data_IF_994764217354
#
_entry.id   IF_994764217354
#
_cell.length_a   1.000
_cell.length_b   1.000
_cell.length_c   1.000
_cell.angle_alpha   90.00
_cell.angle_beta   90.00
_cell.angle_gamma   90.00
#
_symmetry.space_group_name_H-M   'P 1'
#
loop_
_entity.id
_entity.type
_entity.pdbx_description
1 polymer ?
#
# COMPACT_ATOMS: atom_id res chain seq x y z
N UNK A 1 -20.86 -7.25 48.91
CA UNK A 1 -21.20 -6.53 47.68
C UNK A 1 -19.81 -5.89 47.01
N UNK A 2 -18.78 -5.26 48.33
CA UNK A 2 -17.98 -4.14 47.61
C UNK A 2 -16.85 -5.27 46.94
N UNK A 3 -16.42 -6.44 47.52
CA UNK A 3 -15.17 -7.23 46.97
C UNK A 3 -15.40 -7.60 45.75
N UNK A 4 -16.42 -7.84 45.43
CA UNK A 4 -16.93 -8.19 44.07
C UNK A 4 -17.10 -7.32 42.64
N UNK A 5 -17.23 -6.16 43.16
CA UNK A 5 -16.99 -4.95 42.11
C UNK A 5 -15.48 -4.88 42.00
N UNK A 6 -14.86 -5.11 42.71
CA UNK A 6 -13.16 -5.21 42.66
C UNK A 6 -12.86 -5.76 41.60
N UNK A 7 -12.85 -7.43 42.19
CA UNK A 7 -12.96 -8.27 41.11
C UNK A 7 -12.99 -7.95 39.96
N UNK A 8 -14.38 -7.73 38.96
CA UNK A 8 -15.14 -7.06 37.74
C UNK A 8 -14.36 -6.11 37.28
N UNK A 9 -13.39 -5.27 37.88
CA UNK A 9 -12.96 -4.37 37.48
C UNK A 9 -11.51 -4.31 37.08
N UNK A 10 -10.71 -5.43 37.89
CA UNK A 10 -9.77 -6.12 38.10
C UNK A 10 -9.73 -7.01 36.53
N UNK A 11 -10.84 -7.98 36.51
CA UNK A 11 -10.92 -8.41 35.19
C UNK A 11 -11.28 -8.11 33.80
N UNK A 12 -11.79 -6.45 33.49
CA UNK A 12 -11.95 -6.14 32.80
C UNK A 12 -10.96 -5.05 31.91
N UNK A 13 -9.68 -4.99 33.58
CA UNK A 13 -8.53 -4.37 32.92
C UNK A 13 -7.18 -5.21 32.00
N UNK A 14 -7.48 -6.81 32.31
CA UNK A 14 -6.69 -7.44 31.56
C UNK A 14 -7.69 -7.60 30.29
N UNK A 15 -8.97 -7.72 30.29
CA UNK A 15 -9.36 -7.85 29.09
C UNK A 15 -9.35 -6.81 27.99
N UNK A 16 -8.69 -5.39 28.62
CA UNK A 16 -8.60 -4.43 27.53
C UNK A 16 -7.26 -4.29 27.08
N UNK A 17 -6.33 -5.11 27.30
CA UNK A 17 -4.96 -5.27 26.06
C UNK A 17 -5.31 -6.13 24.52
N UNK A 18 -6.28 -6.08 24.49
CA UNK A 18 -6.00 -6.68 23.21
C UNK A 18 -6.29 -4.78 22.00
N UNK A 19 -4.91 -4.61 21.59
CA UNK A 19 -4.64 -3.48 20.49
C UNK A 19 -4.18 -3.63 19.15
N UNK A 20 -5.01 -4.15 18.23
CA UNK A 20 -4.63 -4.66 16.84
C UNK A 20 -4.31 -3.53 16.74
N UNK A 21 -2.81 -3.33 16.56
CA UNK A 21 -1.74 -2.06 15.56
C UNK A 21 -3.12 -2.72 14.00
N UNK A 22 -2.75 -1.51 13.47
CA UNK A 22 -3.24 -2.33 11.53
C UNK A 22 -2.44 -2.58 10.98
N UNK A 23 -2.74 -3.10 9.79
CA UNK A 23 -1.26 -3.98 9.14
C UNK A 23 -1.83 -3.36 8.08
N UNK A 24 -0.92 -2.82 7.03
CA UNK A 24 -0.84 -1.93 6.23
C UNK A 24 -0.50 -2.94 4.70
N UNK A 25 -2.21 -3.31 4.39
CA UNK A 25 -1.71 -3.88 3.18
C UNK A 25 -1.54 -3.01 1.78
N UNK A 26 -0.97 -3.65 0.72
CA UNK A 26 -0.39 -2.92 -0.35
C UNK A 26 -0.16 -3.62 -1.54
N UNK A 27 -0.88 -3.55 -2.75
CA UNK A 27 -0.32 -4.08 -3.92
C UNK A 27 0.74 -4.13 -4.31
N UNK A 28 1.74 -4.93 -4.93
CA UNK A 28 2.98 -4.59 -5.33
C UNK A 28 2.71 -5.30 -6.99
N UNK A 29 3.48 -4.35 -7.87
CA UNK A 29 3.94 -4.13 -9.46
C UNK A 29 4.94 -4.87 -9.18
N UNK A 30 5.41 -5.54 -10.20
CA UNK A 30 7.16 -6.16 -10.38
C UNK A 30 6.58 -5.76 -12.00
N UNK A 31 8.02 -6.28 -12.86
CA UNK A 31 8.54 -6.14 -14.14
C UNK A 31 7.25 -7.42 -14.67
N UNK A 32 7.36 -8.47 -14.04
CA UNK A 32 6.40 -9.35 -14.42
C UNK A 32 4.53 -8.96 -14.81
N UNK A 33 4.47 -7.96 -13.88
CA UNK A 33 3.07 -7.12 -13.67
C UNK A 33 2.90 -6.28 -14.77
N UNK A 34 3.97 -5.88 -16.08
CA UNK A 34 4.17 -5.12 -16.94
C UNK A 34 4.90 -4.08 -16.43
N UNK A 35 5.70 -3.31 -15.52
CA UNK A 35 6.34 -2.79 -15.02
C UNK A 35 7.61 -2.71 -16.29
N UNK A 36 7.95 -1.60 -16.90
CA UNK A 36 9.33 -1.78 -17.64
C UNK A 36 10.59 -1.96 -17.33
N UNK A 37 10.98 -1.53 -15.78
CA UNK A 37 11.54 -1.57 -15.02
C UNK A 37 11.41 -1.31 -13.59
N UNK A 38 12.17 -1.87 -12.99
CA UNK A 38 11.56 -1.86 -10.94
C UNK A 38 12.02 -0.37 -10.50
N UNK A 39 13.15 -0.08 -10.89
CA UNK A 39 13.50 1.25 -10.50
C UNK A 39 12.83 2.61 -10.88
N UNK A 40 11.74 2.62 -10.10
CA UNK A 40 10.40 4.42 -10.37
C UNK A 40 11.53 5.00 -9.72
N UNK A 41 11.54 6.73 -10.32
CA UNK A 41 12.35 7.69 -10.20
C UNK A 41 11.88 8.99 -9.64
N UNK A 42 10.29 8.75 -10.53
CA UNK A 42 9.16 9.44 -10.17
C UNK A 42 8.07 9.00 -10.48
N UNK A 43 7.09 9.84 -9.74
CA UNK A 43 5.61 9.52 -10.13
C UNK A 43 4.70 10.79 -10.11
N UNK A 44 4.02 10.75 -10.99
CA UNK A 44 2.69 11.85 -11.37
C UNK A 44 1.48 11.46 -11.77
N UNK A 45 0.13 12.00 -10.97
CA UNK A 45 -0.86 11.51 -11.71
C UNK A 45 -1.02 12.52 -12.61
N UNK A 46 -1.90 12.35 -14.10
CA UNK A 46 -2.58 13.56 -15.01
C UNK A 46 -3.36 13.54 -14.18
N UNK A 47 -4.85 14.72 -15.40
CA UNK A 47 -6.02 15.44 -15.13
C UNK A 47 -6.76 13.98 -15.11
N UNK A 48 -6.65 12.77 -15.99
CA UNK A 48 -7.46 12.02 -16.56
C UNK A 48 -7.14 10.82 -15.43
N UNK A 49 -6.94 10.98 -14.72
CA UNK A 49 -6.26 9.79 -13.39
C UNK A 49 -5.25 8.82 -13.68
N UNK A 50 -4.78 8.48 -14.92
CA UNK A 50 -3.80 7.87 -15.19
C UNK A 50 -2.30 8.09 -14.12
N UNK A 51 -1.58 6.91 -13.72
CA UNK A 51 -0.14 7.22 -12.96
C UNK A 51 0.54 7.02 -14.13
N UNK A 52 1.64 8.26 -14.11
CA UNK A 52 2.80 7.93 -15.11
C UNK A 52 3.68 7.88 -14.26
N UNK A 53 4.58 6.84 -14.15
CA UNK A 53 6.37 6.20 -13.55
C UNK A 53 6.98 6.03 -14.42
N UNK A 54 7.97 7.61 -13.74
CA UNK A 54 9.38 7.44 -14.79
C UNK A 54 10.43 6.29 -14.09
N UNK A 55 11.04 5.87 -14.92
CA UNK A 55 11.77 4.49 -14.43
C UNK A 55 13.46 4.53 -15.35
N UNK A 56 14.46 3.94 -14.61
CA UNK A 56 15.42 4.28 -15.42
C UNK A 56 15.47 3.69 -16.81
N UNK A 57 14.65 2.79 -17.44
CA UNK A 57 14.62 2.64 -19.02
C UNK A 57 13.13 3.19 -19.61
N UNK A 58 12.72 4.04 -19.12
CA UNK A 58 11.48 4.95 -19.42
C UNK A 58 10.71 5.06 -19.14
N UNK A 59 9.17 5.73 -19.70
CA UNK A 59 8.21 5.67 -18.91
C UNK A 59 6.84 5.01 -18.87
N UNK A 60 6.30 4.46 -18.18
CA UNK A 60 5.11 4.07 -18.29
C UNK A 60 3.83 4.51 -17.62
N UNK A 61 2.75 4.64 -18.39
CA UNK A 61 1.22 5.00 -17.69
C UNK A 61 0.53 3.82 -17.35
N UNK A 62 0.42 3.83 -15.82
CA UNK A 62 -0.62 2.57 -15.33
C UNK A 62 -2.36 3.52 -15.46
N UNK A 63 -2.99 2.73 -15.70
CA UNK A 63 -4.88 3.11 -15.53
C UNK A 63 -5.36 2.51 -14.32
N UNK A 64 -4.51 1.45 -13.58
CA UNK A 64 -5.54 1.43 -12.71
C UNK A 64 -5.45 -0.83 -12.97
N UNK A 65 -5.11 -1.10 -13.40
CA UNK A 65 -5.02 -2.18 -14.18
C UNK A 65 -3.99 -3.03 -15.14
N UNK A 66 -3.48 -2.08 -16.40
CA UNK A 66 -2.51 -2.21 -16.89
C UNK A 66 -1.29 -1.16 -16.98
N UNK A 67 -0.58 -1.84 -17.30
CA UNK A 67 0.80 -0.64 -18.33
C UNK A 67 1.24 -0.20 -19.25
N UNK A 68 0.70 0.78 -19.75
CA UNK A 68 1.43 1.13 -21.45
C UNK A 68 2.69 2.00 -20.99
N UNK A 69 3.74 1.59 -21.59
CA UNK A 69 5.61 1.57 -21.35
C UNK A 69 5.84 2.78 -22.80
N UNK A 70 6.27 3.19 -22.53
CA UNK A 70 6.95 4.24 -23.57
C UNK A 70 8.83 4.04 -23.44
N UNK A 71 9.65 3.40 -24.06
CA UNK A 71 10.65 3.56 -24.20
C UNK A 71 11.72 3.93 -25.24
N UNK A 72 12.57 3.94 -25.44
CA UNK A 72 13.63 4.19 -26.61
C UNK A 72 13.01 2.90 -27.10
N UNK A 73 13.29 2.92 -28.54
CA UNK A 73 13.99 2.11 -29.73
C UNK A 73 15.32 1.53 -30.05
N UNK A 74 15.52 0.47 -29.63
CA UNK A 74 17.14 0.42 -29.69
C UNK A 74 17.21 0.61 -31.31
#
# INVERSE_FOLDING_TARGET
MIKLHKHLIFLFLILSNYTYSQELTYQKYIVADGLPQTQVMQILQDGKGYIWLATKNGISRFDGIEFTNYTMKE
#
